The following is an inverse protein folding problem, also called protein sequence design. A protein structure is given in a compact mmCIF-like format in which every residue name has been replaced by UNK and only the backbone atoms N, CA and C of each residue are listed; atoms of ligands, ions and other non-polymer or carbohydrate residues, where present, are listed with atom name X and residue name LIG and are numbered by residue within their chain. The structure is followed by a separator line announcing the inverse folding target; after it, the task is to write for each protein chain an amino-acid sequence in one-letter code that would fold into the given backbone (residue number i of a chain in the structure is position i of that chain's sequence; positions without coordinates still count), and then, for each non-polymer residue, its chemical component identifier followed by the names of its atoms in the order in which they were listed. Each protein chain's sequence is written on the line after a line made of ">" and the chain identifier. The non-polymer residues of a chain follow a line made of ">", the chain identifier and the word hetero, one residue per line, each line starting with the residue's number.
data_IF_342125244680
#
_entry.id   IF_342125244680
#
_cell.length_a   1.000
_cell.length_b   1.000
_cell.length_c   1.000
_cell.angle_alpha   90.00
_cell.angle_beta   90.00
_cell.angle_gamma   90.00
#
_symmetry.space_group_name_H-M   'P 1'
#
loop_
_entity.id
_entity.type
_entity.pdbx_description
1 polymer ?
#
# COMPACT_ATOMS: atom_id res chain seq x y z
N UNK A 1 -5.37 -26.49 4.27
CA UNK A 1 -5.19 -24.90 4.75
C UNK A 1 -6.44 -24.43 6.22
N UNK A 2 -5.47 -24.54 7.00
CA UNK A 2 -6.75 -23.87 8.13
C UNK A 2 -7.45 -22.38 7.95
N UNK A 3 -8.38 -22.17 9.24
CA UNK A 3 -9.04 -21.06 8.13
C UNK A 3 -8.27 -20.10 9.32
N UNK A 4 -7.14 -20.22 10.34
CA UNK A 4 -6.34 -19.55 11.24
C UNK A 4 -5.08 -19.45 10.20
N UNK A 5 -4.63 -19.85 9.07
CA UNK A 5 -3.70 -20.02 8.24
C UNK A 5 -3.91 -18.89 7.04
N UNK A 6 -5.21 -18.78 6.73
CA UNK A 6 -5.74 -18.30 5.79
C UNK A 6 -5.95 -16.63 6.50
N UNK A 7 -6.34 -16.27 7.69
CA UNK A 7 -6.64 -15.21 8.05
C UNK A 7 -5.11 -14.45 8.54
N UNK A 8 -4.38 -15.36 8.61
CA UNK A 8 -3.10 -14.83 9.65
C UNK A 8 -2.00 -14.83 7.62
N UNK A 9 -2.46 -15.13 6.82
CA UNK A 9 -2.27 -14.33 5.38
C UNK A 9 -2.30 -13.24 4.86
N UNK A 10 -4.32 -13.03 4.75
CA UNK A 10 -4.82 -11.78 5.09
C UNK A 10 -4.47 -10.95 5.43
N UNK A 11 -4.13 -10.57 6.75
CA UNK A 11 -3.41 -9.81 7.95
C UNK A 11 -2.21 -9.29 7.32
N UNK A 12 -0.91 -10.51 7.10
CA UNK A 12 0.04 -10.05 6.13
C UNK A 12 0.17 -9.45 5.07
N UNK A 13 -1.10 -9.82 4.17
CA UNK A 13 -0.85 -8.77 2.81
C UNK A 13 -1.17 -7.42 3.01
N UNK A 14 -2.31 -7.33 4.18
CA UNK A 14 -3.06 -5.96 4.21
C UNK A 14 -2.04 -5.25 4.61
N UNK A 15 -0.72 -6.07 5.60
CA UNK A 15 0.30 -4.68 5.74
C UNK A 15 0.90 -4.66 5.30
N UNK A 16 1.24 -5.24 4.31
CA UNK A 16 1.89 -4.83 2.93
C UNK A 16 1.59 -3.49 2.52
N UNK A 17 0.21 -3.53 2.43
CA UNK A 17 0.00 -1.87 1.57
C UNK A 17 -0.02 -0.72 2.82
N UNK A 18 -0.12 -0.90 3.81
CA UNK A 18 0.20 0.05 5.22
C UNK A 18 1.61 0.32 5.21
N UNK A 19 2.62 -0.75 4.77
CA UNK A 19 3.80 -0.45 4.81
C UNK A 19 4.46 0.37 3.71
N UNK A 20 3.70 0.04 2.62
CA UNK A 20 4.17 0.84 1.35
C UNK A 20 3.56 2.65 1.23
N UNK A 21 2.08 2.68 2.29
CA UNK A 21 1.83 4.13 2.29
C UNK A 21 2.46 4.67 3.19
N UNK A 22 3.13 4.14 4.05
CA UNK A 22 4.06 4.55 4.90
C UNK A 22 5.12 5.09 4.83
N UNK A 23 6.02 4.20 3.52
CA UNK A 23 7.06 4.39 3.29
C UNK A 23 7.63 5.40 2.75
N UNK A 24 6.26 5.79 1.53
CA UNK A 24 6.04 6.77 0.42
C UNK A 24 5.71 7.99 1.20
N UNK A 25 5.22 8.44 2.56
CA UNK A 25 5.14 9.08 3.53
C UNK A 25 3.62 9.83 3.13
N UNK A 26 2.80 8.85 2.22
CA UNK A 26 1.47 9.17 1.48
C UNK A 26 0.31 8.93 2.83
N UNK A 27 0.68 7.48 3.82
CA UNK A 27 -0.57 7.53 4.80
C UNK A 27 -1.45 8.58 5.60
N UNK A 28 -0.71 9.65 5.68
CA UNK A 28 -1.59 10.85 6.31
C UNK A 28 -2.92 11.65 5.44
N UNK A 29 -2.02 11.60 3.84
CA UNK A 29 -3.00 11.80 3.07
C UNK A 29 -4.11 11.23 2.79
N UNK A 30 -3.67 9.95 2.63
CA UNK A 30 -5.05 9.14 2.70
C UNK A 30 -5.78 8.89 3.71
N UNK A 31 -5.30 9.10 4.73
CA UNK A 31 -6.36 9.73 5.82
C UNK A 31 -7.64 10.52 5.72
N UNK A 32 -7.01 11.39 4.87
CA UNK A 32 -7.97 12.87 4.69
C UNK A 32 -8.58 13.26 3.04
N UNK A 33 -8.20 12.03 2.42
CA UNK A 33 -9.23 11.91 1.29
C UNK A 33 -10.75 12.26 1.46
N UNK A 34 -11.64 12.52 0.56
CA UNK A 34 -12.63 12.27 0.51
C UNK A 34 -13.16 10.48 0.69
N UNK A 35 -14.31 10.30 1.54
CA UNK A 35 -14.41 8.59 1.84
C UNK A 35 -13.21 7.57 1.76
N UNK A 36 -12.17 8.31 2.91
CA UNK A 36 -10.71 7.63 2.48
C UNK A 36 -10.97 6.07 2.92
N UNK A 37 -12.13 5.77 3.82
CA UNK A 37 -12.36 4.10 3.58
C UNK A 37 -12.32 3.14 2.56
N UNK A 38 -13.30 3.35 1.94
CA UNK A 38 -13.76 3.05 0.20
C UNK A 38 -12.59 3.44 -0.36
N UNK A 39 -12.12 4.33 -0.40
CA UNK A 39 -10.32 4.35 -1.12
C UNK A 39 -9.29 3.38 -0.38
N UNK A 40 -9.32 3.10 0.95
CA UNK A 40 -8.41 2.68 1.64
C UNK A 40 -8.64 0.65 1.35
N UNK A 41 -10.12 0.68 1.22
CA UNK A 41 -10.57 -0.91 0.79
C UNK A 41 -10.68 -1.12 -0.43
N UNK A 42 -10.48 0.17 -1.42
CA UNK A 42 -10.18 -0.76 -3.06
C UNK A 42 -8.54 -0.58 -3.35
N UNK A 43 -7.78 0.27 -2.60
CA UNK A 43 -6.39 -0.36 -2.48
C UNK A 43 -5.72 -1.51 -1.96
N UNK A 44 -6.15 -1.50 -1.03
CA UNK A 44 -5.99 -3.23 -0.19
C UNK A 44 -6.62 -4.41 -1.26
N UNK A 45 -7.62 -4.43 -1.82
CA UNK A 45 -7.97 -5.23 -2.97
C UNK A 45 -7.29 -5.32 -3.62
N UNK A 46 -6.52 -4.01 -4.40
CA UNK A 46 -5.47 -4.56 -5.84
C UNK A 46 -4.32 -4.75 -5.24
N UNK A 47 -3.78 -4.18 -4.24
CA UNK A 47 -2.64 -4.89 -3.46
C UNK A 47 -2.60 -6.32 -3.35
N UNK A 48 -3.62 -6.92 -2.72
CA UNK A 48 -4.08 -8.09 -2.71
C UNK A 48 -3.90 -8.96 -3.96
N UNK A 49 -4.71 -8.51 -4.58
CA UNK A 49 -4.38 -9.39 -6.07
C UNK A 49 -3.59 -9.02 -7.01
N UNK A 50 -2.48 -7.97 -6.74
CA UNK A 50 -1.22 -7.60 -7.32
C UNK A 50 -0.17 -8.48 -8.03
N UNK A 51 -0.44 -10.07 -6.58
CA UNK A 51 0.56 -11.50 -7.40
C UNK A 51 1.99 -10.93 -7.05
N UNK A 52 2.44 -10.14 -6.66
CA UNK A 52 4.11 -9.38 -6.29
C UNK A 52 4.30 -9.52 -4.83
N UNK A 53 3.62 -10.20 -3.77
CA UNK A 53 3.55 -10.02 -2.12
C UNK A 53 5.15 -10.12 -1.87
N UNK A 54 5.99 -11.20 -1.83
CA UNK A 54 7.62 -11.65 -1.41
C UNK A 54 7.90 -10.34 -2.05
N UNK A 55 8.37 -10.24 -3.14
CA UNK A 55 9.17 -9.22 -3.79
C UNK A 55 8.88 -7.79 -2.99
N UNK A 56 7.57 -6.94 -3.06
CA UNK A 56 6.94 -6.09 -2.07
C UNK A 56 7.44 -5.89 -0.86
N UNK A 57 7.40 -7.27 -0.04
CA UNK A 57 8.14 -7.45 1.28
C UNK A 57 9.68 -6.78 1.09
N UNK A 58 10.47 -7.84 0.38
CA UNK A 58 12.29 -7.24 -0.10
C UNK A 58 12.13 -6.14 -0.15
N UNK A 59 11.16 -5.54 -1.07
CA UNK A 59 11.81 -3.99 -1.34
C UNK A 59 11.50 -3.18 -0.11
N UNK A 60 10.29 -3.08 0.35
CA UNK A 60 10.09 -2.84 1.46
C UNK A 60 11.27 -2.68 2.84
N UNK A 61 11.50 -3.87 2.80
CA UNK A 61 12.46 -4.09 3.67
C UNK A 61 14.21 -3.41 3.42
N UNK A 62 14.55 -3.75 1.54
CA UNK A 62 15.53 -3.01 1.01
C UNK A 62 15.79 -1.32 1.41
N UNK A 63 14.55 -0.82 1.19
CA UNK A 63 14.30 0.59 0.94
C UNK A 63 13.72 1.09 2.10
N UNK A 64 14.75 2.10 3.37
CA UNK A 64 14.26 2.60 4.19
C UNK A 64 13.37 3.97 4.19
N UNK A 65 13.58 4.57 2.55
CA UNK A 65 13.14 5.77 1.81
C UNK A 65 12.94 6.02 0.25
N UNK A 66 11.81 6.09 -0.30
CA UNK A 66 11.64 6.05 -1.69
C UNK A 66 10.44 6.95 -1.74
N UNK A 67 10.86 7.48 -3.30
CA UNK A 67 10.15 8.46 -3.69
C UNK A 67 8.65 8.10 -4.85
N UNK A 68 9.42 7.08 -5.22
CA UNK A 68 8.17 6.05 -5.85
C UNK A 68 8.35 4.85 -5.67
N UNK A 69 6.92 4.30 -6.20
CA UNK A 69 6.89 2.72 -5.60
C UNK A 69 7.21 2.03 -6.69
N UNK A 70 8.04 0.73 -6.95
CA UNK A 70 8.44 -0.38 -7.37
C UNK A 70 6.94 -0.62 -8.73
N UNK A 71 7.61 -0.70 -9.81
CA UNK A 71 6.48 -0.63 -11.28
C UNK A 71 5.50 -1.50 -11.20
N UNK A 72 5.79 -2.82 -10.37
CA UNK A 72 4.48 -3.54 -10.09
C UNK A 72 3.37 -3.35 -9.48
N UNK A 73 3.60 -1.94 -8.71
CA UNK A 73 2.47 -1.53 -7.76
C UNK A 73 1.21 -1.05 -8.12
N UNK A 74 0.25 -1.50 -8.16
CA UNK A 74 -0.69 -1.89 -8.58
C UNK A 74 -1.93 -0.60 -8.16
N UNK A 75 -1.11 -0.03 -6.99
CA UNK A 75 -1.37 1.29 -6.31
C UNK A 75 -0.58 2.59 -6.63
N UNK A 76 0.23 2.61 -7.61
CA UNK A 76 0.99 3.75 -8.10
C UNK A 76 0.53 4.61 -8.58
N UNK A 77 -0.54 5.04 -9.44
CA UNK A 77 -1.51 6.02 -9.62
C UNK A 77 -2.06 6.69 -8.27
N UNK A 78 -2.52 6.06 -7.19
CA UNK A 78 -3.22 5.96 -6.11
C UNK A 78 -2.23 7.23 -5.14
N UNK A 79 -0.60 6.38 -5.47
CA UNK A 79 0.41 6.95 -4.47
C UNK A 79 0.68 8.53 -4.89
N UNK A 80 0.55 8.61 -6.58
CA UNK A 80 1.60 9.73 -7.64
C UNK A 80 0.44 10.82 -6.98
N UNK A 81 -1.02 10.41 -7.06
CA UNK A 81 -1.93 11.48 -6.44
C UNK A 81 -1.86 11.92 -5.32
N UNK A 82 -1.68 10.96 -4.24
CA UNK A 82 -1.66 11.22 -3.01
C UNK A 82 -0.41 12.17 -2.76
N UNK A 83 0.74 12.24 -3.04
CA UNK A 83 2.02 12.81 -3.01
C UNK A 83 1.71 14.30 -3.65
N UNK A 84 1.22 14.10 -4.95
CA UNK A 84 0.32 15.69 -5.34
C UNK A 84 -0.12 16.06 -4.54
N UNK A 85 -1.08 15.84 -3.80
CA UNK A 85 -1.74 16.53 -3.12
C UNK A 85 -0.85 16.77 -1.40
N UNK A 86 -0.12 16.03 -1.28
CA UNK A 86 0.85 16.45 -0.38
C UNK A 86 1.68 17.44 -0.87
N UNK A 87 1.96 17.42 -1.86
CA UNK A 87 3.17 18.51 -2.21
C UNK A 87 2.37 20.30 -2.32
N UNK A 88 0.72 20.32 -2.63
CA UNK A 88 0.21 21.46 -2.66
C UNK A 88 -0.39 22.06 -1.44
N UNK A 89 0.19 21.80 -0.56
CA UNK A 89 -0.20 22.01 0.79
C UNK A 89 1.27 22.45 1.68
#
# INVERSE_FOLDING_TARGET
>A
MTFLDYLISVDARTALMGRMMQRLGVDRQLKVVADHSAVTSRAVDRCRSCGHQDECSTWLDEHQQADDPPDYCRNRDLIARLQHAAAQR
#
